data_IF_834517518797
#
_entry.id   IF_834517518797
#
_cell.length_a   1.000
_cell.length_b   1.000
_cell.length_c   1.000
_cell.angle_alpha   90.00
_cell.angle_beta   90.00
_cell.angle_gamma   90.00
#
_symmetry.space_group_name_H-M   'P 1'
#
loop_
_entity.id
_entity.type
_entity.pdbx_description
1 polymer ?
#
# COMPACT_ATOMS: atom_id res chain seq x y z
N UNK A 1 12.46 13.21 27.29
CA UNK A 1 12.63 12.14 26.16
C UNK A 1 13.19 11.68 25.29
N UNK A 2 13.90 10.13 25.40
CA UNK A 2 14.90 10.39 24.28
C UNK A 2 14.31 8.62 24.02
N UNK A 3 14.82 8.53 22.57
CA UNK A 3 14.79 6.82 22.46
C UNK A 3 15.58 6.02 22.79
N UNK A 4 15.48 5.04 23.63
CA UNK A 4 16.29 4.43 24.75
C UNK A 4 16.65 3.16 23.88
N UNK A 5 15.58 2.30 22.98
CA UNK A 5 15.62 0.54 22.71
C UNK A 5 14.89 1.18 20.85
N UNK A 6 14.86 0.59 20.47
CA UNK A 6 14.77 -0.14 18.90
C UNK A 6 14.79 -1.66 18.82
N UNK A 7 13.32 -2.15 18.80
CA UNK A 7 12.98 -3.64 18.07
C UNK A 7 12.60 -4.20 16.99
N UNK A 8 13.01 -4.31 16.11
CA UNK A 8 12.49 -5.14 14.92
C UNK A 8 12.66 -6.44 14.98
N UNK A 9 11.04 -6.22 14.52
CA UNK A 9 10.74 -7.81 14.40
C UNK A 9 9.77 -8.43 13.08
N UNK A 10 9.98 -9.51 12.29
CA UNK A 10 9.32 -9.85 11.12
C UNK A 10 8.55 -10.75 11.78
N UNK A 11 7.27 -10.57 11.14
CA UNK A 11 5.99 -11.03 11.53
C UNK A 11 5.49 -11.97 10.43
N UNK A 12 5.05 -12.99 10.31
CA UNK A 12 4.65 -14.11 9.32
C UNK A 12 3.44 -14.73 9.76
N UNK A 13 2.51 -14.58 9.16
CA UNK A 13 1.20 -15.82 9.41
C UNK A 13 0.70 -16.34 8.35
N UNK A 14 0.59 -17.62 8.24
CA UNK A 14 0.24 -18.66 7.41
C UNK A 14 -1.20 -18.16 7.29
N UNK A 15 -1.97 -18.26 5.69
CA UNK A 15 -3.74 -18.04 5.42
C UNK A 15 -4.00 -19.16 5.52
N UNK A 16 -5.43 -19.24 6.06
CA UNK A 16 -6.72 -20.11 5.61
C UNK A 16 -7.06 -20.43 3.99
N UNK A 17 -7.08 -19.48 3.65
CA UNK A 17 -6.87 -19.55 2.09
C UNK A 17 -6.26 -18.65 1.34
N UNK A 18 -5.72 -19.53 0.65
CA UNK A 18 -4.56 -18.63 -0.10
C UNK A 18 -5.40 -17.98 -1.61
N UNK A 19 -4.54 -16.94 -2.04
CA UNK A 19 -5.41 -15.84 -3.20
C UNK A 19 -3.99 -15.17 -3.98
N UNK A 20 -3.92 -14.90 -5.48
CA UNK A 20 -3.18 -14.29 -6.04
C UNK A 20 -3.91 -12.38 -6.47
N UNK A 21 -2.99 -12.45 -7.03
CA UNK A 21 -3.06 -10.96 -7.83
C UNK A 21 -2.19 -11.25 -9.44
N UNK A 22 -2.35 -10.31 -10.25
CA UNK A 22 -1.47 -10.53 -11.83
C UNK A 22 -0.16 -11.13 -11.81
N UNK A 23 0.97 -10.75 -10.36
CA UNK A 23 2.04 -10.93 -10.23
C UNK A 23 2.15 -12.52 -9.53
N UNK A 24 1.40 -12.75 -8.65
CA UNK A 24 2.08 -14.26 -7.95
C UNK A 24 0.71 -14.61 -7.45
N UNK A 25 0.17 -15.77 -6.97
CA UNK A 25 -0.02 -16.25 -5.85
C UNK A 25 0.61 -16.61 -4.50
N UNK A 26 -0.01 -16.49 -3.30
CA UNK A 26 0.48 -16.39 -1.76
C UNK A 26 -0.39 -17.20 -1.04
N UNK A 27 0.12 -17.52 0.03
CA UNK A 27 -0.45 -18.47 1.07
C UNK A 27 -0.09 -18.11 2.89
N UNK A 28 0.92 -16.95 2.29
CA UNK A 28 1.41 -16.21 3.46
C UNK A 28 1.29 -14.74 3.70
N UNK A 29 1.45 -13.83 4.65
CA UNK A 29 1.81 -12.71 4.72
C UNK A 29 2.47 -12.04 5.91
N UNK A 30 3.61 -11.47 5.53
CA UNK A 30 4.30 -10.74 6.58
C UNK A 30 4.51 -9.56 6.93
N UNK A 31 5.16 -8.78 7.34
CA UNK A 31 5.46 -7.50 7.81
C UNK A 31 6.56 -7.23 8.75
N UNK A 32 6.89 -6.48 8.84
CA UNK A 32 8.15 -5.80 9.67
C UNK A 32 7.32 -4.68 10.37
N UNK A 33 7.52 -5.13 11.98
CA UNK A 33 7.05 -4.22 13.20
C UNK A 33 8.20 -3.61 13.38
N UNK A 34 8.32 -2.46 13.99
CA UNK A 34 9.08 -1.52 15.02
C UNK A 34 8.39 -1.35 15.99
N UNK A 35 9.06 -1.70 17.73
CA UNK A 35 8.63 -1.06 18.44
C UNK A 35 9.88 0.10 19.21
N UNK A 36 9.17 0.74 19.09
CA UNK A 36 10.56 2.16 19.69
C UNK A 36 9.85 2.43 20.83
N UNK A 37 11.26 2.33 22.73
CA UNK A 37 10.83 2.81 23.81
C UNK A 37 11.87 3.90 23.95
N UNK A 38 10.86 5.00 24.67
CA UNK A 38 11.85 5.91 25.22
C UNK A 38 12.28 5.77 26.71
N UNK A 39 12.89 6.57 26.91
CA UNK A 39 13.76 6.47 28.46
C UNK A 39 13.00 6.85 29.73
N UNK A 40 11.65 7.15 29.32
CA UNK A 40 10.37 7.65 30.23
C UNK A 40 8.80 6.53 30.00
N UNK A 41 9.78 5.34 29.15
CA UNK A 41 8.90 4.66 29.01
C UNK A 41 7.36 4.24 28.18
N UNK A 42 8.00 5.76 27.29
CA UNK A 42 6.63 5.26 26.54
C UNK A 42 6.97 4.78 25.15
N UNK A 43 6.00 4.15 24.25
CA UNK A 43 6.08 2.79 23.74
C UNK A 43 5.74 3.52 22.21
N UNK A 44 6.65 3.12 21.06
CA UNK A 44 5.78 3.87 19.87
C UNK A 44 6.03 2.47 18.99
N UNK A 45 4.71 2.34 18.21
CA UNK A 45 4.72 1.27 17.17
C UNK A 45 4.59 1.63 15.39
N UNK A 46 5.48 1.20 14.47
CA UNK A 46 5.40 1.10 13.36
C UNK A 46 5.37 -0.32 12.31
N UNK A 47 5.00 0.05 11.41
CA UNK A 47 5.21 -1.03 10.32
C UNK A 47 5.49 -1.27 8.77
N UNK A 48 6.09 -1.84 8.32
CA UNK A 48 6.57 -1.61 6.75
C UNK A 48 6.30 -3.17 6.34
N UNK A 49 5.88 -2.99 4.74
CA UNK A 49 6.92 -4.39 4.34
C UNK A 49 8.42 -4.76 4.17
N UNK A 50 8.04 -6.08 3.99
CA UNK A 50 9.55 -6.61 4.07
C UNK A 50 9.55 -8.07 4.19
N UNK A 51 11.03 -8.80 4.18
CA UNK A 51 11.24 -9.89 3.91
C UNK A 51 12.04 -10.43 5.25
N UNK A 52 12.36 -11.20 6.17
CA UNK A 52 13.06 -11.43 7.23
C UNK A 52 14.46 -11.43 6.06
N UNK A 53 14.69 -10.91 5.69
CA UNK A 53 16.35 -10.63 4.88
C UNK A 53 16.56 -9.42 5.26
N UNK A 54 15.40 -8.58 5.18
CA UNK A 54 15.48 -7.16 4.97
C UNK A 54 16.04 -6.52 6.65
N UNK A 55 15.42 -7.64 7.50
CA UNK A 55 15.24 -7.32 8.97
C UNK A 55 16.64 -6.14 9.85
N UNK A 56 18.18 -7.24 9.16
CA UNK A 56 19.25 -6.81 9.53
C UNK A 56 19.66 -5.43 8.85
N UNK A 57 18.82 -4.98 7.49
CA UNK A 57 19.05 -3.62 7.12
C UNK A 57 18.42 -2.28 7.79
N UNK A 58 16.87 -2.52 7.56
CA UNK A 58 15.53 -2.15 8.70
C UNK A 58 16.82 -2.01 10.14
N UNK A 59 16.68 -2.69 10.76
CA UNK A 59 17.18 -2.76 11.91
C UNK A 59 18.71 -1.44 12.11
N UNK A 60 19.58 -1.40 11.18
CA UNK A 60 20.71 -0.96 11.29
C UNK A 60 20.32 0.43 11.06
N UNK A 61 19.54 1.10 9.78
CA UNK A 61 19.17 1.99 9.96
C UNK A 61 18.17 2.94 10.97
N UNK A 62 17.15 2.15 11.62
CA UNK A 62 16.36 2.74 12.43
C UNK A 62 17.47 2.97 13.77
N UNK A 63 18.11 2.36 13.96
CA UNK A 63 19.23 2.22 15.29
C UNK A 63 19.86 3.70 14.70
N UNK A 64 20.55 4.15 14.05
CA UNK A 64 20.97 5.74 14.26
C UNK A 64 19.99 6.63 14.84
N UNK A 65 18.69 6.21 14.93
CA UNK A 65 17.59 7.26 16.12
C UNK A 65 18.17 7.07 17.38
N UNK A 66 18.40 6.35 17.86
CA UNK A 66 18.64 5.77 19.23
C UNK A 66 19.36 7.03 19.96
N UNK A 67 18.89 7.15 20.99
CA UNK A 67 19.24 8.84 22.23
C UNK A 67 18.95 9.78 21.06
N UNK A 68 18.20 9.82 19.89
CA UNK A 68 17.19 11.21 19.66
C UNK A 68 16.03 11.37 20.49
N UNK A 69 15.79 12.65 20.60
CA UNK A 69 14.41 12.61 20.98
C UNK A 69 13.29 13.00 19.76
N UNK A 70 12.22 12.01 20.21
CA UNK A 70 11.32 11.54 19.21
C UNK A 70 10.17 12.44 18.85
N UNK A 71 10.07 13.55 19.40
CA UNK A 71 9.69 14.65 18.87
C UNK A 71 10.23 15.43 18.28
N UNK A 72 11.20 15.04 17.67
CA UNK A 72 12.50 16.33 16.51
C UNK A 72 11.61 14.80 15.39
N UNK A 73 10.98 14.68 14.65
CA UNK A 73 10.67 13.42 13.61
C UNK A 73 11.32 14.15 12.56
N UNK A 74 11.24 15.51 12.21
CA UNK A 74 11.59 15.61 10.46
C UNK A 74 13.30 16.33 10.96
N UNK A 75 13.75 16.50 11.91
CA UNK A 75 15.53 16.52 12.18
C UNK A 75 15.51 14.83 12.05
N UNK A 76 15.01 13.54 12.75
CA UNK A 76 15.84 12.11 12.75
C UNK A 76 15.42 11.51 10.98
N UNK A 77 14.23 11.93 10.67
CA UNK A 77 14.02 11.77 8.95
C UNK A 77 14.98 12.41 8.02
N UNK A 78 15.83 13.72 8.18
CA UNK A 78 16.34 14.14 7.46
C UNK A 78 17.99 13.42 8.02
N UNK A 79 17.90 13.29 9.26
CA UNK A 79 19.48 12.17 9.51
C UNK A 79 19.75 11.07 8.91
N UNK A 80 18.18 10.42 8.79
CA UNK A 80 18.71 8.90 8.50
C UNK A 80 18.15 8.81 6.79
N UNK A 81 17.39 10.01 6.34
CA UNK A 81 17.82 9.88 4.61
C UNK A 81 18.95 10.15 4.33
N UNK A 82 19.72 11.29 5.20
CA UNK A 82 21.58 11.40 4.71
C UNK A 82 21.87 10.01 4.72
N UNK A 83 21.89 9.36 5.79
CA UNK A 83 22.87 8.22 6.05
C UNK A 83 22.61 6.77 5.06
N UNK A 84 21.58 7.05 4.12
CA UNK A 84 20.57 5.97 2.82
C UNK A 84 21.07 6.63 1.60
N UNK A 85 21.30 7.76 1.58
CA UNK A 85 21.24 8.67 0.04
C UNK A 85 22.35 8.30 -0.61
N UNK A 86 23.51 8.55 0.17
CA UNK A 86 24.56 7.76 -0.87
C UNK A 86 24.83 6.33 -0.98
N UNK A 87 24.06 5.51 -0.14
CA UNK A 87 24.49 4.05 -0.13
C UNK A 87 25.51 3.99 0.67
N UNK A 88 26.18 4.54 1.68
CA UNK A 88 26.67 4.53 2.84
C UNK A 88 26.57 4.19 3.61
N UNK A 89 25.26 3.68 3.92
CA UNK A 89 24.87 2.92 4.93
C UNK A 89 23.79 1.95 3.51
N UNK A 90 24.15 0.66 2.68
CA UNK A 90 23.75 0.00 2.39
C UNK A 90 22.41 -0.89 2.59
N UNK A 91 21.66 -0.48 3.74
CA UNK A 91 20.74 -1.19 4.16
C UNK A 91 19.24 -1.52 2.96
N UNK A 92 19.24 -2.72 2.38
CA UNK A 92 18.16 -2.74 2.10
C UNK A 92 17.04 -2.84 2.80
N UNK A 93 16.07 -1.93 2.51
CA UNK A 93 14.82 -1.46 3.12
C UNK A 93 15.32 -0.10 3.86
N UNK A 94 16.08 0.37 3.62
CA UNK A 94 16.41 1.84 4.15
C UNK A 94 15.03 3.02 4.16
N UNK A 95 14.55 3.09 2.89
CA UNK A 95 13.14 3.57 2.88
C UNK A 95 12.24 3.09 3.64
N UNK A 96 12.35 1.75 3.96
CA UNK A 96 10.66 1.25 4.62
C UNK A 96 11.21 1.01 6.25
N UNK A 97 12.71 1.34 6.62
CA UNK A 97 12.84 1.96 7.80
C UNK A 97 12.71 3.02 8.61
N UNK A 98 12.80 4.12 7.58
CA UNK A 98 12.50 5.34 7.80
C UNK A 98 11.05 5.68 7.97
N UNK A 99 10.05 5.24 7.10
CA UNK A 99 8.45 5.07 7.25
C UNK A 99 8.13 4.23 8.16
N UNK A 100 8.67 3.40 8.80
CA UNK A 100 8.33 2.57 9.90
C UNK A 100 8.89 2.95 11.22
N UNK A 101 9.75 3.76 11.39
CA UNK A 101 10.36 4.49 12.10
C UNK A 101 9.55 5.91 12.01
N UNK A 102 9.26 6.50 11.31
CA UNK A 102 8.52 7.75 10.94
C UNK A 102 6.89 7.55 11.90
N UNK A 103 6.67 6.46 11.66
CA UNK A 103 5.05 5.90 12.32
C UNK A 103 5.55 5.89 13.63
N UNK A 104 6.05 5.22 14.33
CA UNK A 104 6.43 5.24 15.46
C UNK A 104 6.55 6.21 16.43
N UNK A 105 7.48 7.40 15.91
CA UNK A 105 7.44 8.63 16.18
C UNK A 105 5.96 9.74 16.40
N UNK A 106 5.34 9.09 15.32
CA UNK A 106 4.53 10.02 15.76
C UNK A 106 3.43 9.29 16.56
N UNK A 107 3.41 7.93 17.26
CA UNK A 107 2.97 7.39 17.36
C UNK A 107 3.57 7.84 19.18
N UNK A 108 4.99 7.62 19.61
CA UNK A 108 5.49 8.51 20.51
C UNK A 108 5.11 9.56 20.90
N UNK A 109 5.26 11.35 19.60
CA UNK A 109 4.71 12.19 20.06
C UNK A 109 3.27 12.06 20.50
N UNK A 110 2.43 11.74 19.56
CA UNK A 110 0.98 11.44 19.74
C UNK A 110 0.99 11.36 21.48
N UNK A 111 1.23 10.39 22.18
CA UNK A 111 0.62 9.50 23.78
C UNK A 111 1.47 10.84 24.52
N UNK A 112 2.66 11.06 24.01
CA UNK A 112 3.30 12.39 25.13
C UNK A 112 2.77 13.85 25.28
N UNK A 113 2.18 13.60 24.59
CA UNK A 113 1.30 15.59 23.66
C UNK A 113 0.00 15.51 24.25
N UNK A 114 -0.81 14.03 24.62
CA UNK A 114 -2.03 13.93 24.46
C UNK A 114 -2.76 13.84 23.13
N UNK A 115 -2.39 14.05 21.57
CA UNK A 115 -2.61 14.36 20.80
C UNK A 115 -3.02 13.07 19.46
N UNK A 116 -3.62 13.42 18.91
CA UNK A 116 -3.80 12.24 17.62
C UNK A 116 -2.95 12.90 16.74
N UNK A 117 -2.61 11.58 15.94
CA UNK A 117 -2.24 11.57 14.74
C UNK A 117 -2.39 13.06 13.95
N UNK A 118 -3.34 13.01 14.12
CA UNK A 118 -4.62 13.72 12.60
C UNK A 118 -3.85 15.37 12.94
N UNK A 119 -4.54 15.85 14.87
CA UNK A 119 -3.55 17.09 15.32
C UNK A 119 -2.53 16.91 14.99
N UNK A 120 -1.16 16.09 14.92
CA UNK A 120 0.20 16.00 14.87
C UNK A 120 0.17 16.54 13.26
N UNK A 121 -0.73 16.23 12.33
CA UNK A 121 -0.53 16.47 11.01
C UNK A 121 -1.26 17.45 10.06
N UNK A 122 -1.34 18.66 11.26
CA UNK A 122 -2.29 19.78 10.84
C UNK A 122 -3.63 20.14 11.22
N UNK A 123 -4.30 19.29 11.88
CA UNK A 123 -5.51 18.92 12.57
C UNK A 123 -6.71 18.53 11.75
N UNK A 124 -7.35 18.23 13.14
CA UNK A 124 -9.03 16.93 11.81
C UNK A 124 -10.19 18.14 11.21
N UNK A 125 -9.92 17.88 10.72
CA UNK A 125 -10.89 18.72 9.20
C UNK A 125 -12.21 17.95 9.51
N UNK A 126 -12.07 16.37 9.32
CA UNK A 126 -13.44 15.50 9.21
C UNK A 126 -13.33 14.51 10.26
N UNK A 127 -14.54 14.58 10.94
CA UNK A 127 -14.52 13.74 11.76
C UNK A 127 -15.11 11.89 11.58
N UNK A 128 -14.96 11.68 9.78
CA UNK A 128 -14.81 10.62 9.48
C UNK A 128 -14.42 11.15 8.56
N UNK A 129 -13.75 9.38 7.52
CA UNK A 129 -13.47 9.75 5.83
C UNK A 129 -13.91 8.44 5.48
N UNK A 130 -14.22 8.59 4.45
CA UNK A 130 -15.06 7.31 3.46
C UNK A 130 -13.89 6.48 3.21
N UNK A 131 -13.58 4.84 3.48
CA UNK A 131 -12.94 4.06 3.51
C UNK A 131 -13.87 3.08 2.22
N UNK A 132 -13.15 1.69 1.26
CA UNK A 132 -13.21 1.09 0.26
C UNK A 132 -12.43 -0.22 0.74
N UNK A 133 -13.10 -1.35 0.30
CA UNK A 133 -12.71 -2.70 0.54
C UNK A 133 -11.66 -2.77 -0.01
N UNK A 134 -10.42 -3.34 -0.14
CA UNK A 134 -9.28 -3.92 -0.83
C UNK A 134 -9.44 -5.22 -0.80
N UNK A 135 -10.00 -5.82 -2.14
CA UNK A 135 -10.31 -7.26 -1.60
C UNK A 135 -10.19 -7.91 -3.05
N UNK A 136 -11.32 -9.16 -3.00
CA UNK A 136 -11.83 -9.43 -4.73
C UNK A 136 -10.36 -10.04 -5.16
N UNK A 137 -9.10 -10.53 -4.72
CA UNK A 137 -8.43 -11.50 -5.02
C UNK A 137 -9.12 -12.62 -6.14
N UNK A 138 -7.66 -13.47 -6.70
CA UNK A 138 -8.30 -14.50 -7.30
C UNK A 138 -8.19 -15.75 -6.02
N UNK A 139 -8.90 -16.73 -5.77
CA UNK A 139 -8.98 -17.45 -5.17
C UNK A 139 -9.47 -18.84 -5.99
N UNK A 140 -9.40 -19.94 -5.60
CA UNK A 140 -9.98 -20.95 -5.69
C UNK A 140 -9.96 -21.51 -7.36
N UNK A 141 -8.76 -21.10 -7.85
CA UNK A 141 -8.22 -21.52 -8.82
C UNK A 141 -8.91 -20.40 -10.21
N UNK A 142 -9.22 -19.06 -9.84
CA UNK A 142 -10.09 -18.13 -10.80
C UNK A 142 -11.36 -18.38 -10.01
N UNK A 143 -12.36 -18.96 -9.56
CA UNK A 143 -13.60 -19.04 -9.31
C UNK A 143 -14.59 -17.77 -9.11
N UNK A 144 -15.31 -17.75 -10.10
CA UNK A 144 -16.15 -16.62 -9.82
C UNK A 144 -17.04 -16.49 -8.46
N UNK A 145 -17.82 -17.19 -8.14
CA UNK A 145 -18.78 -17.29 -7.13
C UNK A 145 -17.82 -17.00 -5.53
N UNK A 146 -17.02 -17.19 -5.33
CA UNK A 146 -16.20 -16.37 -4.02
C UNK A 146 -15.84 -14.82 -3.97
N UNK A 147 -15.82 -14.67 -5.47
CA UNK A 147 -14.90 -13.15 -5.31
C UNK A 147 -17.15 -12.36 -5.50
N UNK A 148 -18.15 -12.84 -5.88
CA UNK A 148 -19.37 -12.53 -5.50
C UNK A 148 -19.81 -12.36 -4.26
N UNK A 149 -19.91 -13.60 -3.91
CA UNK A 149 -20.45 -13.69 -2.45
C UNK A 149 -19.18 -12.29 -1.41
N UNK A 150 -17.75 -12.60 -1.77
CA UNK A 150 -17.28 -11.28 -1.04
C UNK A 150 -17.36 -10.22 -1.39
N UNK A 151 -17.64 -9.70 -2.92
CA UNK A 151 -18.30 -8.36 -3.07
C UNK A 151 -19.65 -7.84 -2.58
N UNK A 152 -20.49 -8.96 -2.49
CA UNK A 152 -21.80 -8.70 -1.73
C UNK A 152 -21.71 -9.08 -0.06
N UNK A 153 -20.76 -9.34 0.41
CA UNK A 153 -20.44 -9.02 2.00
C UNK A 153 -19.74 -8.05 2.12
N UNK A 154 -18.81 -7.23 0.87
CA UNK A 154 -18.41 -5.58 1.47
C UNK A 154 -19.91 -4.84 1.61
N UNK A 155 -20.69 -4.95 0.61
CA UNK A 155 -22.26 -4.07 0.25
C UNK A 155 -22.82 -4.04 2.53
N UNK A 156 -22.92 -5.70 2.16
CA UNK A 156 -23.52 -5.85 3.74
C UNK A 156 -22.92 -5.29 5.15
N UNK A 157 -21.41 -5.13 4.86
CA UNK A 157 -20.46 -4.47 5.84
C UNK A 157 -20.81 -2.87 5.95
N UNK A 158 -21.50 -2.34 4.67
CA UNK A 158 -21.48 -0.90 4.26
C UNK A 158 -20.47 -0.22 3.87
N UNK A 159 -19.73 -1.07 2.97
CA UNK A 159 -18.51 -0.10 2.44
C UNK A 159 -19.33 0.57 1.34
N UNK A 160 -18.76 2.01 1.28
CA UNK A 160 -19.24 2.72 -0.10
C UNK A 160 -18.23 2.56 -1.40
N UNK A 161 -17.43 1.53 -1.27
CA UNK A 161 -16.79 1.15 -2.26
C UNK A 161 -15.65 -0.13 -2.36
N UNK A 162 -15.42 -0.79 -3.10
CA UNK A 162 -14.37 -1.92 -3.54
C UNK A 162 -13.20 -2.24 -4.48
N UNK A 163 -11.72 -2.45 -4.31
CA UNK A 163 -11.81 -2.67 -5.34
C UNK A 163 -10.91 -3.68 -5.47
N UNK A 164 -11.06 -4.88 -6.67
CA UNK A 164 -11.24 -6.33 -7.22
C UNK A 164 -9.77 -6.11 -8.27
N UNK A 165 -8.99 -7.51 -8.06
CA UNK A 165 -7.93 -7.73 -9.06
C UNK A 165 -8.31 -7.89 -10.46
N UNK A 166 -7.64 -7.55 -11.53
CA UNK A 166 -7.50 -8.13 -12.54
C UNK A 166 -5.60 -8.46 -13.53
N UNK A 167 -5.69 -8.86 -14.57
CA UNK A 167 -4.48 -8.98 -15.07
C UNK A 167 -4.11 -10.33 -14.83
N UNK A 168 -4.17 -11.43 -14.00
CA UNK A 168 -3.92 -12.34 -14.03
C UNK A 168 -4.92 -13.43 -15.36
N UNK A 169 -5.85 -13.33 -15.64
CA UNK A 169 -6.69 -14.06 -16.65
C UNK A 169 -6.31 -12.99 -18.48
N UNK A 170 -7.37 -13.77 -19.15
CA UNK A 170 -7.48 -13.11 -20.88
C UNK A 170 -8.44 -11.32 -20.25
N UNK A 171 -8.08 -10.87 -21.35
CA UNK A 171 -8.58 -9.81 -21.28
C UNK A 171 -10.28 -10.07 -20.99
N UNK A 172 -10.68 -10.67 -21.92
CA UNK A 172 -12.44 -10.88 -21.88
C UNK A 172 -12.68 -11.56 -20.36
N UNK A 173 -12.05 -12.32 -20.12
CA UNK A 173 -12.47 -13.07 -18.46
C UNK A 173 -12.69 -11.71 -17.56
N UNK A 174 -11.39 -10.88 -17.08
CA UNK A 174 -11.35 -10.19 -16.09
C UNK A 174 -12.34 -8.63 -16.44
N UNK A 175 -12.64 -8.87 -17.96
CA UNK A 175 -13.74 -8.18 -18.57
C UNK A 175 -15.22 -8.18 -17.79
N UNK A 176 -15.21 -9.54 -18.00
CA UNK A 176 -16.67 -10.64 -17.75
C UNK A 176 -16.80 -10.54 -15.90
N UNK A 177 -15.84 -10.99 -15.34
CA UNK A 177 -15.68 -10.39 -13.54
C UNK A 177 -16.03 -9.36 -13.16
N UNK A 178 -15.38 -8.08 -13.77
CA UNK A 178 -16.26 -6.50 -13.71
C UNK A 178 -17.56 -6.42 -14.02
N UNK A 179 -17.95 -7.20 -14.67
CA UNK A 179 -19.45 -6.74 -15.14
C UNK A 179 -20.04 -7.90 -14.05
N UNK A 180 -20.33 -8.70 -13.87
CA UNK A 180 -20.64 -9.52 -12.76
C UNK A 180 -20.69 -8.92 -11.73
N UNK A 181 -19.52 -8.43 -10.86
CA UNK A 181 -19.63 -7.96 -10.18
C UNK A 181 -20.37 -6.18 -9.80
N UNK A 182 -20.36 -5.77 -10.86
CA UNK A 182 -20.85 -4.60 -10.92
C UNK A 182 -22.27 -5.13 -10.98
N UNK A 183 -22.82 -6.12 -11.62
CA UNK A 183 -24.14 -6.27 -11.80
C UNK A 183 -25.06 -7.01 -10.07
N UNK A 184 -23.96 -7.40 -9.60
CA UNK A 184 -24.10 -8.18 -8.16
C UNK A 184 -24.17 -7.09 -7.16
N UNK A 185 -23.37 -6.06 -6.64
CA UNK A 185 -23.27 -4.58 -5.76
C UNK A 185 -23.87 -3.89 -6.50
N UNK A 186 -24.76 -3.67 -7.43
CA UNK A 186 -25.57 -2.29 -7.57
C UNK A 186 -24.55 -1.12 -8.27
N UNK A 187 -25.63 -0.06 -8.74
CA UNK A 187 -24.53 0.95 -9.49
C UNK A 187 -24.53 1.85 -8.23
N UNK A 188 -24.90 2.10 -6.89
CA UNK A 188 -24.64 3.12 -5.80
C UNK A 188 -22.89 2.59 -5.02
N UNK A 189 -22.41 1.67 -5.73
CA UNK A 189 -21.43 1.52 -4.84
C UNK A 189 -19.94 1.73 -6.01
N UNK A 190 -19.07 2.03 -5.37
CA UNK A 190 -17.57 2.13 -5.91
C UNK A 190 -17.15 1.61 -6.62
N UNK A 191 -16.75 0.84 -7.75
CA UNK A 191 -16.20 0.06 -8.72
C UNK A 191 -14.73 0.20 -8.73
N UNK A 192 -13.85 -0.11 -8.63
CA UNK A 192 -12.25 0.15 -8.66
C UNK A 192 -11.28 -1.46 -9.00
N UNK A 193 -10.95 -1.29 -10.11
CA UNK A 193 -9.96 -2.54 -10.54
C UNK A 193 -8.50 -2.46 -10.52
N UNK A 194 -7.42 -2.91 -10.34
CA UNK A 194 -6.29 -3.01 -9.93
C UNK A 194 -5.37 -3.92 -10.59
N UNK A 195 -4.43 -3.54 -11.71
CA UNK A 195 -3.58 -4.78 -13.02
C UNK A 195 -2.56 -4.92 -11.71
N UNK A 196 -2.34 -4.56 -10.89
CA UNK A 196 -0.64 -4.38 -10.25
C UNK A 196 0.63 -4.49 -11.31
N UNK A 197 0.61 -3.56 -12.25
CA UNK A 197 1.77 -3.43 -13.19
C UNK A 197 1.41 -4.04 -14.19
N UNK A 198 0.51 -4.84 -14.57
CA UNK A 198 0.47 -6.31 -15.83
C UNK A 198 0.68 -6.24 -17.02
N UNK A 199 0.09 -4.82 -17.35
CA UNK A 199 -0.16 -4.28 -18.76
C UNK A 199 0.93 -3.62 -19.02
N UNK A 200 1.19 -3.70 -21.01
CA UNK A 200 1.48 -2.72 -21.44
C UNK A 200 0.63 -1.33 -22.07
N UNK A 201 0.79 0.07 -22.51
CA UNK A 201 -0.08 0.47 -22.86
C UNK A 201 -1.23 0.51 -23.54
N UNK A 202 -1.24 -0.37 -24.74
CA UNK A 202 -2.41 -0.84 -25.68
C UNK A 202 -2.73 -1.71 -25.39
N UNK A 203 -2.43 -2.71 -24.23
CA UNK A 203 -3.25 -3.57 -23.56
C UNK A 203 -4.23 -3.33 -22.43
N UNK A 204 -3.56 -2.42 -21.93
CA UNK A 204 -3.91 -1.51 -20.69
C UNK A 204 -5.55 -0.65 -21.36
N UNK A 205 -5.22 0.17 -22.81
CA UNK A 205 -6.21 0.88 -22.69
C UNK A 205 -7.39 -0.08 -23.83
N UNK A 206 -6.88 -0.73 -24.17
CA UNK A 206 -7.96 -1.92 -25.12
C UNK A 206 -8.46 -2.57 -23.66
N UNK A 207 -8.62 -3.13 -22.33
CA UNK A 207 -8.73 -3.42 -21.17
C UNK A 207 -9.82 -2.48 -20.13
N UNK A 208 -9.40 -1.13 -21.03
CA UNK A 208 -10.20 -0.02 -20.12
C UNK A 208 -11.36 0.41 -21.23
N UNK A 209 -10.90 0.27 -22.50
CA UNK A 209 -12.39 0.59 -22.93
C UNK A 209 -13.30 -0.52 -23.20
N UNK A 210 -12.72 -1.95 -23.17
CA UNK A 210 -13.70 -3.15 -22.66
C UNK A 210 -14.82 -2.90 -21.68
N UNK A 211 -14.77 -2.05 -20.56
CA UNK A 211 -15.17 -1.98 -19.59
C UNK A 211 -15.00 -0.57 -18.86
N UNK A 212 -15.10 0.16 -19.93
CA UNK A 212 -15.53 1.56 -19.78
C UNK A 212 -17.18 1.81 -19.32
N UNK A 213 -17.95 0.99 -19.82
CA UNK A 213 -19.64 1.54 -19.81
C UNK A 213 -19.94 0.62 -18.23
N UNK A 214 -18.96 0.25 -17.48
CA UNK A 214 -19.43 -0.35 -15.71
C UNK A 214 -19.36 0.61 -14.68
N UNK A 215 -19.13 2.25 -15.02
CA UNK A 215 -18.81 3.00 -14.15
C UNK A 215 -17.78 3.01 -12.88
N UNK A 216 -16.55 2.71 -13.62
CA UNK A 216 -15.56 2.33 -12.82
C UNK A 216 -14.98 3.94 -12.08
N UNK A 217 -14.52 3.79 -11.21
CA UNK A 217 -14.35 4.82 -10.55
C UNK A 217 -12.36 5.24 -10.54
N UNK A 218 -11.69 3.89 -10.64
CA UNK A 218 -10.45 4.55 -10.68
C UNK A 218 -9.85 2.57 -11.70
N UNK A 219 -8.58 3.25 -12.40
CA UNK A 219 -7.55 1.74 -12.80
C UNK A 219 -6.64 2.28 -12.23
N UNK A 220 -5.67 1.16 -11.85
CA UNK A 220 -5.08 1.20 -10.52
C UNK A 220 -3.71 0.33 -11.31
N UNK A 221 -2.82 0.92 -11.32
CA UNK A 221 -1.28 0.60 -11.57
C UNK A 221 -1.26 -0.33 -12.95
N UNK A 222 -1.78 0.21 -13.82
CA UNK A 222 -2.00 -0.47 -15.22
C UNK A 222 -0.59 -0.83 -16.18
N UNK A 223 0.22 0.07 -15.95
CA UNK A 223 1.48 -0.18 -16.41
C UNK A 223 2.35 -0.36 -15.55
N UNK A 224 3.89 -0.72 -15.44
CA UNK A 224 5.28 -0.95 -14.68
C UNK A 224 5.14 0.79 -13.97
N UNK A 225 5.27 0.84 -13.09
CA UNK A 225 5.30 2.10 -11.61
C UNK A 225 6.35 2.88 -12.60
N UNK A 226 6.91 2.10 -12.54
CA UNK A 226 8.68 3.01 -13.33
C UNK A 226 8.96 3.41 -14.82
N UNK A 227 7.38 2.91 -15.97
CA UNK A 227 7.52 3.41 -16.70
C UNK A 227 6.27 4.48 -17.16
N UNK A 228 7.08 5.77 -16.72
CA UNK A 228 6.51 7.16 -16.60
C UNK A 228 5.85 7.30 -17.88
N UNK A 229 6.28 6.82 -19.17
CA UNK A 229 6.08 7.21 -20.38
C UNK A 229 4.48 6.19 -20.84
N UNK A 230 4.51 5.08 -20.77
CA UNK A 230 3.98 4.28 -20.75
C UNK A 230 2.63 4.84 -19.72
N UNK A 231 2.60 5.03 -18.33
CA UNK A 231 1.54 5.19 -17.49
C UNK A 231 0.95 7.01 -18.16
N UNK A 232 2.07 7.91 -18.72
CA UNK A 232 0.97 9.08 -18.95
C UNK A 232 0.19 8.31 -20.81
N UNK A 233 0.79 7.81 -21.37
CA UNK A 233 0.04 7.64 -22.22
C UNK A 233 -1.40 6.59 -22.00
N UNK A 234 -1.65 6.02 -20.67
CA UNK A 234 -2.79 5.50 -20.20
C UNK A 234 -3.41 6.08 -19.93
N UNK A 235 -2.80 7.53 -18.99
CA UNK A 235 -3.80 8.48 -17.79
C UNK A 235 -4.38 9.55 -19.24
N UNK A 236 -3.62 9.82 -20.34
CA UNK A 236 -4.16 10.82 -21.30
C UNK A 236 -5.25 10.21 -22.19
N UNK A 237 -5.04 9.09 -22.01
CA UNK A 237 -6.12 8.45 -23.20
C UNK A 237 -7.01 6.90 -22.78
N UNK A 238 -6.97 6.73 -21.59
CA UNK A 238 -7.99 5.54 -20.52
C UNK A 238 -9.42 6.41 -20.60
N UNK A 239 -10.40 5.75 -20.87
CA UNK A 239 -11.85 6.31 -20.27
C UNK A 239 -11.98 6.46 -19.04
N UNK A 240 -10.86 5.50 -18.67
CA UNK A 240 -11.27 5.54 -16.82
C UNK A 240 -10.08 6.08 -16.17
N UNK A 241 -10.57 6.84 -15.38
CA UNK A 241 -8.87 7.41 -14.13
C UNK A 241 -8.44 6.59 -13.84
N UNK A 242 -6.81 6.80 -14.51
CA UNK A 242 -5.90 5.80 -13.77
C UNK A 242 -5.54 6.29 -12.28
N UNK A 243 -4.80 5.55 -11.67
CA UNK A 243 -4.03 5.58 -9.95
C UNK A 243 -2.92 4.83 -9.56
N UNK A 244 -2.07 5.17 -9.22
CA UNK A 244 -0.63 4.31 -8.93
C UNK A 244 0.16 5.29 -7.83
N UNK A 245 1.18 4.43 -7.37
CA UNK A 245 2.44 5.12 -6.32
C UNK A 245 2.47 4.11 -5.57
N UNK A 246 1.50 3.18 -5.27
CA UNK A 246 1.94 2.61 -3.99
C UNK A 246 3.64 1.24 -4.03
N UNK A 247 3.85 1.23 -5.41
CA UNK A 247 4.84 0.27 -5.77
C UNK A 247 6.34 1.37 -6.19
N UNK A 248 6.00 2.77 -6.04
CA UNK A 248 7.38 3.26 -6.19
C UNK A 248 8.00 3.67 -5.01
N UNK A 249 9.36 3.69 -5.43
CA UNK A 249 10.41 3.60 -4.05
C UNK A 249 10.73 4.65 -4.45
N UNK A 250 11.65 5.27 -3.59
CA UNK A 250 12.16 6.92 -3.28
C UNK A 250 14.20 6.41 -4.14
N UNK A 251 13.73 5.65 -4.54
CA UNK A 251 15.38 5.15 -4.89
C UNK A 251 16.00 5.84 -6.00
N UNK A 252 16.07 6.51 -6.25
CA UNK A 252 16.75 8.18 -7.18
C UNK A 252 16.54 7.49 -8.58
N UNK A 253 15.20 6.85 -8.83
CA UNK A 253 15.06 6.09 -10.04
C UNK A 253 13.44 7.21 -10.46
N UNK A 254 13.17 8.42 -9.67
CA UNK A 254 12.68 9.13 -10.84
C UNK A 254 13.00 9.81 -11.75
N UNK A 255 12.30 9.50 -13.25
CA UNK A 255 12.61 9.27 -14.27
C UNK A 255 13.31 11.11 -14.48
N UNK A 256 14.36 11.24 -14.81
CA UNK A 256 15.12 12.50 -15.37
C UNK A 256 13.91 13.00 -16.79
N UNK A 257 13.62 13.91 -16.25
CA UNK A 257 12.44 14.02 -17.06
C UNK A 257 13.25 14.66 -18.62
#
# INVERSE_FOLDING_TARGET
>A
MRIERIEVRFVEAELDKPFGWSQRWTDVRSVIVLKVTTDDGIVGWGETYGSQDSVPGIATVAQIAVGEDPSHIGKIWHKLHRAVYQSHVFAKGGANAISALDTALYDITGKSSGKSAAELLGGRIHDSIPVYATGLYYVDNYALAPLLEEASGYVEQGFSGMKMKVGAMSLAEDAERIKKTREAIGGDVRLMFDANESYDPSTALTFANMVADHDLTWFEEPCASRDDQANKIVQERSPIPTSGGESLRPDGSLPQG
#
